data_IF_079016698325
#
_entry.id   IF_079016698325
#
_cell.length_a   1.000
_cell.length_b   1.000
_cell.length_c   1.000
_cell.angle_alpha   90.00
_cell.angle_beta   90.00
_cell.angle_gamma   90.00
#
_symmetry.space_group_name_H-M   'P 1'
#
loop_
_entity.id
_entity.type
_entity.pdbx_description
1 polymer ?
#
# COMPACT_ATOMS: atom_id res chain seq x y z
N UNK A 1 -1.76 -29.14 2.79
CA UNK A 1 -0.66 -28.45 3.47
C UNK A 1 -0.53 -28.09 2.15
N UNK A 2 -0.30 -26.64 2.00
CA UNK A 2 0.04 -25.62 1.09
C UNK A 2 0.85 -24.32 1.68
N UNK A 3 2.08 -24.90 1.25
CA UNK A 3 3.33 -24.29 1.48
C UNK A 3 2.91 -22.37 1.06
N UNK A 4 2.96 -21.61 1.91
CA UNK A 4 2.71 -20.09 1.68
C UNK A 4 3.80 -19.95 0.71
N UNK A 5 4.05 -18.87 -0.54
CA UNK A 5 4.58 -18.27 -1.65
C UNK A 5 3.79 -17.31 -1.79
N UNK A 6 3.29 -16.62 -1.10
CA UNK A 6 2.18 -15.64 -1.54
C UNK A 6 2.71 -14.23 -1.84
N UNK A 7 3.86 -13.89 -1.24
CA UNK A 7 4.83 -12.57 -1.12
C UNK A 7 6.23 -13.15 -1.24
N UNK A 8 6.89 -12.34 -1.67
CA UNK A 8 8.68 -12.32 -2.24
C UNK A 8 9.89 -12.85 -1.52
N UNK A 9 9.01 -12.95 0.46
CA UNK A 9 9.77 -14.13 1.57
C UNK A 9 9.48 -15.12 1.16
N UNK A 10 8.65 -15.46 0.43
CA UNK A 10 8.54 -17.44 0.25
C UNK A 10 8.87 -18.11 1.23
N UNK A 11 7.63 -17.98 2.46
CA UNK A 11 8.20 -18.49 3.42
C UNK A 11 8.71 -20.16 3.61
N UNK A 12 7.36 -20.82 2.88
CA UNK A 12 7.59 -21.92 2.66
C UNK A 12 6.74 -22.66 3.79
N UNK A 13 5.59 -21.67 4.53
CA UNK A 13 5.71 -22.43 5.86
C UNK A 13 4.02 -22.78 5.41
N UNK A 14 3.20 -23.90 6.32
CA UNK A 14 2.04 -24.35 6.31
C UNK A 14 1.33 -22.92 7.44
N UNK A 15 0.64 -22.00 7.15
CA UNK A 15 0.33 -21.07 7.60
C UNK A 15 -1.03 -21.78 8.47
N UNK A 16 -1.34 -21.44 9.41
CA UNK A 16 -2.64 -21.87 10.19
C UNK A 16 -3.99 -21.29 9.73
N UNK A 17 -4.93 -21.93 9.88
CA UNK A 17 -6.28 -21.71 9.19
C UNK A 17 -6.89 -20.57 9.97
N UNK A 18 -6.14 -20.02 11.34
CA UNK A 18 -7.00 -18.90 12.23
C UNK A 18 -5.08 -18.57 13.12
N UNK A 19 -5.84 -17.43 13.79
CA UNK A 19 -4.64 -17.26 15.02
C UNK A 19 -4.88 -18.28 16.06
N UNK A 20 -5.58 -18.71 16.18
CA UNK A 20 -6.17 -19.88 17.29
C UNK A 20 -5.37 -21.31 17.25
N UNK A 21 -5.03 -21.48 15.68
CA UNK A 21 -4.58 -22.84 15.59
C UNK A 21 -3.37 -22.73 15.54
N UNK A 22 -2.58 -23.51 16.30
CA UNK A 22 -1.35 -24.15 16.99
C UNK A 22 -0.69 -25.21 16.03
N UNK A 23 -1.60 -25.93 14.70
CA UNK A 23 -0.92 -26.58 14.07
C UNK A 23 0.20 -26.31 13.15
N UNK A 24 0.14 -24.82 12.57
CA UNK A 24 0.83 -24.49 11.61
C UNK A 24 1.79 -23.13 12.47
N UNK A 25 2.56 -23.16 11.38
CA UNK A 25 3.91 -21.92 11.18
C UNK A 25 3.12 -20.96 10.57
N UNK A 26 3.41 -19.06 11.65
CA UNK A 26 3.13 -18.17 11.14
C UNK A 26 4.69 -17.66 9.90
N UNK A 27 4.46 -17.23 8.66
CA UNK A 27 5.30 -16.51 8.12
C UNK A 27 5.95 -15.35 8.65
N UNK A 28 6.65 -14.37 7.77
CA UNK A 28 7.17 -13.32 7.80
C UNK A 28 6.02 -11.72 8.29
N UNK A 29 4.71 -12.26 7.73
CA UNK A 29 3.61 -11.43 8.04
C UNK A 29 3.26 -11.60 9.55
N UNK A 30 3.40 -12.84 10.35
CA UNK A 30 3.04 -12.73 11.45
C UNK A 30 1.76 -13.31 11.20
N UNK A 31 0.80 -13.52 10.57
CA UNK A 31 -1.11 -13.95 10.37
C UNK A 31 -1.23 -15.48 10.06
N UNK A 32 -2.31 -15.94 10.04
CA UNK A 32 -2.80 -16.84 9.47
C UNK A 32 -3.59 -16.69 8.26
N UNK A 33 -4.29 -17.31 7.71
CA UNK A 33 -5.29 -17.70 6.60
C UNK A 33 -6.30 -16.58 6.89
N UNK A 34 -7.01 -16.75 7.70
CA UNK A 34 -8.07 -15.89 7.85
C UNK A 34 -7.74 -14.41 8.26
N UNK A 35 -8.45 -13.85 7.12
CA UNK A 35 -8.30 -12.58 7.50
C UNK A 35 -8.04 -11.64 8.64
N UNK A 36 -7.56 -10.89 9.01
CA UNK A 36 -7.41 -10.09 10.13
C UNK A 36 -7.71 -8.30 9.90
N UNK A 37 -8.59 -7.88 10.42
CA UNK A 37 -9.14 -6.52 10.26
C UNK A 37 -9.22 -5.20 11.12
N UNK A 38 -8.33 -4.58 11.42
CA UNK A 38 -7.78 -3.35 12.09
C UNK A 38 -9.40 -2.65 12.24
N UNK A 39 -9.49 -1.59 11.19
CA UNK A 39 -10.68 -0.71 11.04
C UNK A 39 -11.11 -0.73 9.46
N UNK A 40 -12.30 -0.63 9.09
CA UNK A 40 -13.38 -0.68 7.87
C UNK A 40 -13.53 0.99 8.10
N UNK A 41 -13.96 1.58 6.90
CA UNK A 41 -14.83 3.17 7.15
C UNK A 41 -14.31 4.10 6.02
N UNK A 42 -14.74 4.77 5.45
CA UNK A 42 -14.70 5.83 5.01
C UNK A 42 -13.43 6.71 5.34
N UNK A 43 -12.39 6.52 4.21
CA UNK A 43 -11.53 7.40 4.52
C UNK A 43 -11.27 8.54 3.90
N UNK A 44 -10.83 10.04 4.02
CA UNK A 44 -10.91 11.09 3.09
C UNK A 44 -9.69 11.27 2.51
N UNK A 45 -8.81 10.94 2.97
CA UNK A 45 -6.74 11.41 3.25
C UNK A 45 -6.07 10.51 2.53
N UNK A 46 -6.59 9.61 0.94
CA UNK A 46 -6.02 9.25 0.18
C UNK A 46 -5.55 9.99 -1.00
N UNK A 47 -5.07 9.98 -2.02
CA UNK A 47 -4.53 10.91 -2.85
C UNK A 47 -6.14 11.20 -3.38
N UNK A 48 -6.22 12.58 -4.17
CA UNK A 48 -7.40 13.05 -4.07
C UNK A 48 -8.42 12.55 -5.26
N UNK A 49 -7.80 12.04 -6.15
CA UNK A 49 -8.71 11.02 -7.24
C UNK A 49 -8.82 9.74 -6.51
N UNK A 50 -8.83 9.58 -5.63
CA UNK A 50 -8.72 8.00 -4.65
C UNK A 50 -10.47 8.31 -3.54
N UNK A 51 -9.89 9.34 -2.81
CA UNK A 51 -11.11 9.88 -1.94
C UNK A 51 -11.95 10.65 -2.56
N UNK A 52 -11.53 11.48 -3.05
CA UNK A 52 -12.75 12.71 -3.72
C UNK A 52 -13.43 13.31 -2.86
N UNK A 53 -15.10 13.40 -2.91
CA UNK A 53 -15.68 14.27 -2.07
C UNK A 53 -16.38 13.05 -0.92
N UNK A 54 -16.51 11.86 -1.15
CA UNK A 54 -17.33 11.40 -0.39
C UNK A 54 -16.59 9.83 0.48
N UNK A 55 -14.88 9.95 0.27
CA UNK A 55 -14.07 9.17 0.30
C UNK A 55 -13.87 7.60 -0.15
N UNK A 56 -13.18 7.02 0.32
CA UNK A 56 -12.75 5.84 0.05
C UNK A 56 -12.99 4.92 0.82
N UNK A 57 -13.74 3.57 0.26
CA UNK A 57 -14.18 2.60 1.62
C UNK A 57 -12.88 1.70 2.06
N UNK A 58 -12.38 2.38 2.35
CA UNK A 58 -10.90 1.55 3.08
C UNK A 58 -11.59 0.81 4.24
N UNK A 59 -10.42 -0.68 4.34
CA UNK A 59 -10.17 -2.03 4.51
C UNK A 59 -8.87 -1.90 5.05
N UNK A 60 -8.10 -1.99 6.40
CA UNK A 60 -7.43 -2.10 7.25
C UNK A 60 -6.74 -3.43 7.52
N UNK A 61 -5.80 -4.45 6.86
CA UNK A 61 -5.81 -5.50 7.27
C UNK A 61 -4.39 -5.38 8.07
N UNK A 62 -4.41 -6.39 9.38
CA UNK A 62 -3.32 -6.58 9.88
C UNK A 62 -2.37 -7.36 9.77
N UNK A 63 -1.26 -7.72 10.40
CA UNK A 63 0.07 -7.59 9.47
C UNK A 63 0.67 -7.33 8.38
N UNK A 64 1.78 -7.54 8.27
CA UNK A 64 2.31 -7.30 6.86
C UNK A 64 3.73 -8.00 6.23
N UNK A 65 4.45 -7.88 5.29
CA UNK A 65 5.46 -8.64 4.82
C UNK A 65 6.36 -7.87 4.71
N UNK A 66 6.13 -6.89 5.44
CA UNK A 66 7.60 -5.91 5.43
C UNK A 66 7.95 -5.27 6.63
N UNK A 67 6.89 -5.19 7.58
CA UNK A 67 7.26 -4.55 8.97
C UNK A 67 8.45 -3.68 9.08
N UNK A 68 8.18 -2.25 8.26
CA UNK A 68 8.81 -1.17 8.10
C UNK A 68 8.97 -0.67 9.46
N UNK A 69 10.18 -0.19 10.47
CA UNK A 69 10.36 0.01 11.60
C UNK A 69 9.98 1.88 11.79
N UNK A 70 9.82 2.37 10.48
CA UNK A 70 8.58 3.92 11.00
C UNK A 70 7.63 3.54 10.21
N UNK A 71 7.17 2.78 10.31
CA UNK A 71 5.34 2.26 9.50
C UNK A 71 4.38 3.30 11.12
N UNK A 72 3.51 4.60 10.01
CA UNK A 72 2.69 4.69 10.70
C UNK A 72 1.80 3.96 11.09
N UNK A 73 1.82 3.10 10.52
CA UNK A 73 0.49 1.88 10.97
C UNK A 73 0.89 0.90 11.65
N UNK A 74 1.70 1.10 12.44
CA UNK A 74 2.62 0.09 13.41
C UNK A 74 1.68 -0.65 14.22
N UNK A 75 0.72 -0.59 14.90
CA UNK A 75 0.07 -0.88 15.73
C UNK A 75 -0.47 -2.02 15.02
N UNK A 76 -0.91 -2.53 13.72
CA UNK A 76 -1.51 -3.00 12.52
C UNK A 76 -0.59 -4.23 12.04
N UNK A 77 0.48 -3.36 11.68
CA UNK A 77 1.15 -4.03 10.93
C UNK A 77 2.11 -4.97 12.22
N UNK A 78 2.45 -4.43 12.90
CA UNK A 78 3.53 -5.27 13.47
C UNK A 78 2.92 -5.73 14.92
N UNK A 79 2.05 -4.87 15.64
CA UNK A 79 1.78 -5.70 16.70
C UNK A 79 0.29 -6.73 16.50
N UNK A 80 -0.25 -6.38 15.18
CA UNK A 80 -1.08 -7.76 14.96
C UNK A 80 -2.33 -7.03 15.44
N UNK A 81 -2.52 -5.87 16.06
CA UNK A 81 -3.96 -5.02 16.39
C UNK A 81 -5.13 -5.53 15.13
N UNK A 82 -6.29 -5.91 15.59
CA UNK A 82 -7.22 -6.21 14.56
C UNK A 82 -8.37 -7.52 15.12
N UNK A 83 -9.51 -7.41 14.37
CA UNK A 83 -10.24 -8.84 14.41
C UNK A 83 -9.99 -9.37 13.49
N UNK A 84 -9.90 -10.88 13.65
CA UNK A 84 -10.14 -12.03 12.57
C UNK A 84 -11.75 -12.09 12.30
N UNK A 85 -12.00 -12.40 10.54
CA UNK A 85 -13.26 -11.76 10.44
C UNK A 85 -13.01 -13.55 9.07
N UNK A 86 -14.31 -13.95 8.93
CA UNK A 86 -14.67 -14.99 7.95
C UNK A 86 -14.67 -13.86 6.56
N UNK A 87 -14.43 -14.34 5.62
CA UNK A 87 -14.80 -14.15 3.81
C UNK A 87 -16.06 -13.60 3.83
N UNK A 88 -17.04 -14.10 4.44
CA UNK A 88 -18.13 -13.90 4.31
C UNK A 88 -18.14 -12.33 5.33
N UNK A 89 -17.90 -12.05 6.11
CA UNK A 89 -17.51 -11.03 6.85
C UNK A 89 -17.37 -9.73 5.81
N UNK A 90 -15.82 -10.39 5.34
CA UNK A 90 -15.31 -9.30 4.42
C UNK A 90 -16.32 -8.67 2.96
N UNK A 91 -16.79 -9.45 2.85
CA UNK A 91 -18.00 -9.06 1.76
C UNK A 91 -18.95 -8.10 1.90
N UNK A 92 -19.74 -8.52 3.01
CA UNK A 92 -20.54 -7.89 4.01
C UNK A 92 -19.74 -6.55 4.27
N UNK A 93 -18.62 -6.44 4.51
CA UNK A 93 -17.76 -4.95 5.49
C UNK A 93 -18.09 -4.03 3.48
N UNK A 94 -17.45 -4.78 2.37
CA UNK A 94 -17.47 -3.72 1.11
C UNK A 94 -18.92 -3.17 1.01
N UNK A 95 -19.99 -4.07 0.93
CA UNK A 95 -21.29 -3.30 0.55
C UNK A 95 -22.02 -2.37 1.44
N UNK A 96 -21.36 -2.52 2.91
CA UNK A 96 -21.68 -1.96 3.79
C UNK A 96 -20.88 -0.29 3.88
N UNK A 97 -19.26 -0.29 2.96
CA UNK A 97 -18.81 0.44 2.80
C UNK A 97 -19.56 1.39 1.02
N UNK A 98 -19.70 0.83 0.27
CA UNK A 98 -20.52 1.32 -0.88
C UNK A 98 -21.63 1.31 -0.45
N UNK A 99 -22.71 1.38 0.49
CA UNK A 99 -23.63 1.63 1.02
C UNK A 99 -23.57 3.55 1.63
N UNK A 100 -22.69 3.43 2.19
CA UNK A 100 -22.53 4.44 2.99
C UNK A 100 -21.76 6.01 1.65
N UNK A 101 -21.66 5.38 0.19
CA UNK A 101 -21.12 6.31 -0.77
C UNK A 101 -19.68 6.38 -1.07
N UNK A 102 -18.95 5.20 -0.26
CA UNK A 102 -17.72 5.10 -1.09
C UNK A 102 -17.72 5.43 -2.48
N UNK A 103 -16.58 5.91 -3.11
CA UNK A 103 -15.98 6.01 -4.21
C UNK A 103 -15.01 4.50 -5.04
N UNK A 104 -15.27 3.60 -4.21
CA UNK A 104 -13.87 2.79 -4.65
C UNK A 104 -14.22 2.02 -2.75
N UNK A 105 -13.77 0.52 -2.98
CA UNK A 105 -13.23 -0.41 -2.63
C UNK A 105 -11.71 -0.52 -1.76
N UNK A 106 -10.84 0.23 -1.17
CA UNK A 106 -9.86 0.29 -0.82
C UNK A 106 -8.67 -0.72 0.10
N UNK A 107 -8.46 -1.85 -0.28
CA UNK A 107 -7.79 -2.98 0.12
C UNK A 107 -6.34 -2.41 0.55
N UNK A 108 -5.86 -2.17 2.28
CA UNK A 108 -4.61 -1.73 2.58
C UNK A 108 -3.62 -2.80 3.27
N UNK A 109 -2.71 -2.84 2.47
CA UNK A 109 -1.27 -4.30 3.10
C UNK A 109 -2.31 -5.43 2.99
N UNK A 110 -3.24 -6.09 1.70
CA UNK A 110 -3.45 -7.08 1.62
C UNK A 110 -3.05 -8.34 1.00
N UNK A 111 -2.09 -8.33 0.58
CA UNK A 111 -0.78 -9.23 0.20
C UNK A 111 -0.79 -10.34 0.92
N UNK A 112 -0.86 -10.66 2.17
CA UNK A 112 -0.95 -12.06 2.57
C UNK A 112 -2.24 -12.27 2.96
N UNK A 113 -3.31 -12.01 2.97
CA UNK A 113 -4.18 -12.16 2.30
C UNK A 113 -5.13 -12.32 1.08
N UNK A 114 -4.35 -12.49 -0.06
CA UNK A 114 -4.82 -12.80 -1.14
C UNK A 114 -5.80 -13.87 -1.70
N UNK A 115 -5.71 -14.71 -1.13
CA UNK A 115 -6.59 -16.02 -1.30
C UNK A 115 -7.97 -15.71 -0.66
N UNK A 116 -8.45 -14.95 0.42
CA UNK A 116 -9.21 -14.56 1.12
C UNK A 116 -9.84 -13.41 0.70
N UNK A 117 -9.44 -12.32 -0.31
CA UNK A 117 -9.51 -11.29 -1.06
C UNK A 117 -10.01 -11.71 -2.64
N UNK A 118 -9.22 -12.73 -2.76
CA UNK A 118 -9.76 -13.20 -4.18
C UNK A 118 -10.99 -13.75 -3.89
N UNK A 119 -11.35 -14.52 -2.68
CA UNK A 119 -12.63 -15.41 -2.80
C UNK A 119 -14.02 -14.96 -2.12
N UNK A 120 -13.66 -13.14 -1.57
CA UNK A 120 -14.21 -11.86 -0.79
C UNK A 120 -14.72 -10.93 -2.56
N UNK A 121 -14.11 -11.43 -3.42
CA UNK A 121 -14.50 -10.52 -4.94
C UNK A 121 -14.97 -11.43 -5.92
N UNK A 122 -15.79 -12.70 -5.69
CA UNK A 122 -15.92 -13.83 -6.37
C UNK A 122 -17.39 -12.94 -7.18
N UNK A 123 -17.97 -11.91 -6.76
CA UNK A 123 -18.46 -10.88 -7.73
C UNK A 123 -18.37 -9.47 -7.90
N UNK A 124 -18.40 -9.25 -9.19
CA UNK A 124 -18.08 -7.83 -9.65
C UNK A 124 -18.51 -6.75 -8.46
N UNK A 125 -17.58 -5.98 -7.70
CA UNK A 125 -18.53 -4.75 -6.77
C UNK A 125 -18.71 -3.40 -8.07
N UNK A 126 -19.91 -2.66 -7.89
CA UNK A 126 -20.21 -1.84 -8.41
C UNK A 126 -19.38 -0.68 -8.77
N UNK A 127 -18.19 -0.59 -7.52
CA UNK A 127 -17.32 0.14 -7.56
C UNK A 127 -15.93 -0.01 -7.81
N UNK A 128 -14.85 1.01 -8.09
CA UNK A 128 -13.60 0.35 -8.39
C UNK A 128 -12.88 -0.38 -6.98
N UNK A 129 -12.27 -1.69 -7.34
CA UNK A 129 -10.97 -2.16 -6.08
C UNK A 129 -10.05 -1.61 -6.42
N UNK A 130 -9.37 -1.00 -5.05
CA UNK A 130 -8.25 -0.49 -4.95
C UNK A 130 -7.39 -1.35 -4.04
N UNK A 131 -6.11 -1.64 -4.42
CA UNK A 131 -5.09 -2.94 -4.22
C UNK A 131 -4.00 -1.30 -3.47
N UNK A 132 -3.89 -1.28 -2.47
CA UNK A 132 -3.19 -0.71 -1.82
C UNK A 132 -1.68 -1.22 -0.96
N UNK A 133 -1.08 -1.20 -1.60
CA UNK A 133 0.49 -1.97 -1.17
C UNK A 133 1.81 -1.58 -1.31
N UNK A 134 2.64 -2.13 -0.18
CA UNK A 134 3.88 -1.49 -0.17
C UNK A 134 4.83 -1.95 -1.68
N UNK A 135 4.01 -2.62 -2.35
CA UNK A 135 5.35 -2.66 -3.70
C UNK A 135 6.02 -4.16 -3.76
N UNK A 136 5.88 -5.10 -2.81
CA UNK A 136 6.42 -5.87 -2.52
C UNK A 136 5.86 -7.39 -2.70
N UNK A 137 5.74 -7.48 -4.27
CA UNK A 137 4.48 -8.49 -4.41
C UNK A 137 5.65 -9.12 -5.41
N UNK A 138 4.66 -11.06 -5.66
CA UNK A 138 5.26 -11.62 -6.65
C UNK A 138 4.61 -11.48 -7.62
N UNK A 139 5.12 -11.28 -9.07
CA UNK A 139 3.94 -11.77 -10.54
C UNK A 139 3.11 -12.99 -10.34
N UNK A 140 3.88 -13.54 -9.64
CA UNK A 140 2.19 -14.92 -9.54
C UNK A 140 1.56 -14.63 -8.73
N UNK A 141 1.19 -13.53 -7.38
CA UNK A 141 0.44 -12.99 -6.95
C UNK A 141 -0.60 -11.87 -7.69
N UNK A 142 0.15 -10.93 -8.18
CA UNK A 142 -0.79 -10.05 -9.25
C UNK A 142 -1.22 -10.45 -10.30
N UNK A 143 -0.61 -11.67 -10.70
CA UNK A 143 -1.80 -12.43 -12.13
C UNK A 143 -2.34 -12.97 -11.43
N UNK A 144 -2.49 -13.69 -10.39
CA UNK A 144 -4.04 -13.93 -9.39
C UNK A 144 -5.41 -13.09 -9.52
N UNK A 145 -4.82 -11.82 -9.32
CA UNK A 145 -5.60 -10.44 -8.75
C UNK A 145 -6.15 -10.18 -10.14
N UNK A 146 -5.96 -10.50 -11.60
CA UNK A 146 -5.33 -9.80 -12.93
C UNK A 146 -7.55 -10.17 -12.52
N UNK A 147 -8.43 -8.55 -13.04
CA UNK A 147 -9.85 -8.53 -13.35
C UNK A 147 -10.44 -8.26 -11.87
N UNK A 148 -9.83 -8.64 -10.79
CA UNK A 148 -11.01 -8.17 -9.48
C UNK A 148 -10.36 -6.74 -8.87
N UNK A 149 -8.98 -6.54 -9.73
CA UNK A 149 -8.53 -4.85 -9.42
C UNK A 149 -8.30 -4.17 -10.59
N UNK A 150 -8.94 -2.85 -10.26
CA UNK A 150 -8.90 -1.55 -11.34
C UNK A 150 -7.69 -0.81 -10.89
N UNK A 151 -7.49 -0.45 -10.02
CA UNK A 151 -6.59 0.42 -9.58
C UNK A 151 -5.66 -0.09 -8.34
N UNK A 152 -4.38 -0.09 -8.79
CA UNK A 152 -2.97 -0.47 -7.97
C UNK A 152 -2.72 0.81 -7.32
N UNK A 153 -2.12 1.06 -5.67
CA UNK A 153 -1.71 2.23 -5.14
C UNK A 153 -0.67 1.45 -4.78
N UNK A 154 0.54 0.97 -5.74
CA UNK A 154 1.85 0.63 -5.01
C UNK A 154 2.79 1.77 -4.29
N UNK A 155 3.51 1.83 -3.45
CA UNK A 155 4.19 2.36 -2.97
C UNK A 155 5.73 1.90 -3.80
N UNK A 156 6.68 2.96 -4.12
CA UNK A 156 8.14 2.82 -4.58
C UNK A 156 9.28 3.01 -3.35
N UNK A 157 8.99 2.41 -2.41
CA UNK A 157 9.87 3.15 -1.42
C UNK A 157 11.59 3.31 -1.47
N UNK A 158 12.28 2.31 -1.76
CA UNK A 158 13.53 2.16 -1.57
C UNK A 158 14.33 1.81 -3.13
N UNK A 159 15.25 2.53 -3.78
CA UNK A 159 15.98 2.24 -4.55
C UNK A 159 17.66 1.75 -4.43
N UNK A 160 17.38 1.48 -3.03
CA UNK A 160 19.17 0.58 -2.49
C UNK A 160 17.92 0.02 -1.39
N UNK A 161 18.90 -1.50 -1.92
CA UNK A 161 18.64 -2.75 -1.01
C UNK A 161 19.40 -2.82 0.46
N UNK A 162 20.03 -1.95 0.66
CA UNK A 162 20.52 -1.99 1.99
C UNK A 162 19.41 -1.07 2.80
N UNK A 163 19.37 -0.03 2.69
CA UNK A 163 18.11 0.64 2.89
C UNK A 163 17.19 -0.13 3.26
N UNK A 164 16.42 -1.12 2.27
CA UNK A 164 15.30 -1.78 2.11
C UNK A 164 15.31 -2.89 3.40
N UNK A 165 16.73 -3.56 3.21
CA UNK A 165 17.16 -4.40 4.22
C UNK A 165 16.84 -4.37 5.79
N UNK A 166 17.93 -2.67 6.11
CA UNK A 166 17.68 -1.87 7.38
C UNK A 166 16.34 -1.81 7.80
N UNK A 167 15.77 -0.99 7.20
CA UNK A 167 14.44 -0.58 7.42
C UNK A 167 13.08 -1.11 6.85
N UNK A 168 12.92 -2.15 6.51
CA UNK A 168 11.75 -2.56 5.79
C UNK A 168 12.01 -4.62 5.71
N UNK A 169 13.28 -5.18 6.10
CA UNK A 169 13.36 -6.63 6.37
C UNK A 169 13.30 -6.92 4.38
N UNK A 170 13.23 -6.23 3.61
CA UNK A 170 12.46 -6.34 2.01
C UNK A 170 14.06 -6.37 0.93
N UNK A 171 14.97 -7.76 0.71
CA UNK A 171 16.01 -7.91 -0.27
C UNK A 171 15.49 -7.32 -1.13
N UNK A 172 16.12 -6.99 -1.93
CA UNK A 172 16.13 -7.32 -3.81
C UNK A 172 14.40 -6.23 -3.56
N UNK A 173 14.12 -5.11 -2.56
CA UNK A 173 12.92 -4.46 -2.88
C UNK A 173 13.02 -3.99 -4.47
N UNK A 174 13.58 -2.99 -4.77
CA UNK A 174 13.89 -2.31 -5.43
C UNK A 174 13.36 -3.21 -6.97
N UNK A 175 14.25 -4.02 -7.54
CA UNK A 175 14.06 -4.72 -8.16
C UNK A 175 12.90 -5.89 -8.23
N UNK A 176 11.98 -6.29 -6.97
CA UNK A 176 11.01 -6.61 -6.88
C UNK A 176 9.63 -5.87 -7.31
N UNK A 177 9.83 -4.54 -6.52
CA UNK A 177 8.79 -3.35 -6.69
C UNK A 177 8.56 -2.81 -8.06
N UNK A 178 9.83 -2.97 -9.02
CA UNK A 178 9.62 -1.96 -9.89
C UNK A 178 9.37 -3.47 -11.08
N UNK A 179 9.58 -4.64 -10.91
CA UNK A 179 9.16 -5.67 -11.59
C UNK A 179 6.87 -5.47 -11.60
N UNK A 180 6.83 -5.55 -10.13
CA UNK A 180 5.45 -5.69 -9.40
C UNK A 180 4.44 -4.34 -10.41
N UNK A 181 5.42 -3.18 -10.08
CA UNK A 181 4.69 -2.09 -10.72
C UNK A 181 4.33 -2.19 -12.20
N UNK A 182 5.12 -2.89 -12.83
CA UNK A 182 5.24 -3.32 -14.49
C UNK A 182 3.88 -4.18 -14.90
N UNK A 183 3.76 -5.31 -14.07
CA UNK A 183 2.88 -6.31 -14.00
C UNK A 183 1.40 -5.41 -13.69
N UNK A 184 1.39 -4.72 -12.68
CA UNK A 184 0.07 -3.93 -12.59
C UNK A 184 -0.07 -2.63 -13.41
N UNK A 185 0.81 -2.33 -14.54
CA UNK A 185 0.41 -1.48 -15.07
C UNK A 185 0.03 -2.57 -16.58
N UNK A 186 0.60 -3.24 -16.64
CA UNK A 186 0.27 -4.09 -17.83
C UNK A 186 -1.19 -4.86 -17.56
N UNK A 187 -1.28 -4.83 -16.34
CA UNK A 187 -2.85 -5.39 -16.21
C UNK A 187 -3.96 -4.84 -16.06
N UNK A 188 -3.77 -3.00 -16.20
CA UNK A 188 -4.93 -2.21 -15.99
C UNK A 188 -4.87 -1.22 -17.10
N UNK A 189 -3.61 -1.08 -17.41
CA UNK A 189 -2.89 0.20 -18.68
C UNK A 189 -3.45 1.92 -18.13
N UNK A 190 -3.46 2.20 -18.96
CA UNK A 190 -3.09 3.96 -18.65
C UNK A 190 -4.75 3.99 -17.73
N UNK A 191 -4.00 4.91 -16.72
CA UNK A 191 -4.78 5.68 -15.77
C UNK A 191 -6.24 6.16 -16.93
N UNK A 192 -7.55 6.27 -15.75
CA UNK A 192 -8.78 7.10 -16.28
C UNK A 192 -9.36 7.67 -14.96
N UNK A 193 -9.36 8.97 -15.19
CA UNK A 193 -10.47 9.95 -14.40
C UNK A 193 -11.61 10.03 -15.28
N UNK A 194 -13.09 9.66 -14.40
CA UNK A 194 -14.36 10.25 -14.89
C UNK A 194 -14.23 12.01 -14.55
N UNK A 195 -15.51 12.31 -14.87
CA UNK A 195 -16.12 13.68 -15.18
C UNK A 195 -15.92 14.18 -13.63
N UNK A 196 -16.22 13.06 -13.08
CA UNK A 196 -16.40 13.55 -11.28
C UNK A 196 -14.90 13.73 -10.62
N UNK A 197 -13.56 13.67 -11.33
CA UNK A 197 -12.15 13.80 -10.97
C UNK A 197 -11.72 12.11 -10.28
N UNK A 198 -12.70 11.37 -10.24
CA UNK A 198 -12.73 10.15 -9.34
C UNK A 198 -11.38 9.11 -10.58
N UNK A 199 -10.77 8.73 -9.98
CA UNK A 199 -9.87 7.56 -10.37
C UNK A 199 -10.58 6.57 -11.04
N UNK A 200 -10.93 5.55 -12.03
CA UNK A 200 -12.04 4.48 -12.08
C UNK A 200 -10.68 3.44 -12.52
N UNK A 201 -9.80 3.33 -12.73
CA UNK A 201 -8.66 2.08 -13.13
C UNK A 201 -6.91 2.97 -13.46
N UNK A 202 -6.55 2.20 -13.36
CA UNK A 202 -5.00 2.43 -13.36
C UNK A 202 -3.82 2.12 -12.33
N UNK A 203 -2.29 3.36 -12.37
CA UNK A 203 -1.74 3.18 -11.43
C UNK A 203 -1.53 4.15 -10.61
N UNK A 204 -1.60 4.45 -9.17
CA UNK A 204 -0.91 5.45 -8.90
C UNK A 204 0.45 4.94 -8.11
N UNK A 205 2.09 5.28 -8.36
CA UNK A 205 2.68 4.75 -7.76
C UNK A 205 3.42 5.72 -6.84
N UNK A 206 3.72 5.54 -5.42
CA UNK A 206 3.21 6.16 -4.30
C UNK A 206 5.24 6.41 -4.21
N UNK A 207 5.84 7.42 -3.39
CA UNK A 207 7.13 7.75 -3.03
C UNK A 207 6.81 8.69 -1.66
N UNK A 208 7.26 8.24 -0.84
CA UNK A 208 7.67 8.64 0.83
C UNK A 208 8.90 8.86 0.97
N UNK A 209 9.25 10.10 0.85
CA UNK A 209 10.14 11.01 0.73
C UNK A 209 10.72 10.77 2.88
N UNK A 210 12.02 9.97 2.36
CA UNK A 210 13.00 9.50 3.97
C UNK A 210 13.63 10.92 4.23
N UNK A 211 13.83 11.29 5.60
CA UNK A 211 14.63 11.83 5.76
C UNK A 211 16.60 11.41 5.53
N UNK A 212 17.57 12.09 4.99
CA UNK A 212 18.64 11.74 4.36
C UNK A 212 19.03 11.07 3.56
N UNK A 213 17.90 11.24 2.89
CA UNK A 213 17.78 9.77 1.93
C UNK A 213 17.82 10.40 0.30
N UNK A 214 18.31 11.85 -0.12
CA UNK A 214 17.84 12.53 -1.42
C UNK A 214 18.21 11.74 -2.71
N UNK A 215 19.12 10.61 -2.82
CA UNK A 215 19.54 9.75 -4.03
C UNK A 215 18.56 8.66 -3.71
N UNK A 216 17.69 8.49 -2.72
CA UNK A 216 17.12 7.13 -3.24
C UNK A 216 15.87 7.98 -4.09
N UNK A 217 15.21 8.96 -3.28
CA UNK A 217 14.12 9.59 -4.30
C UNK A 217 14.37 10.02 -5.35
N UNK A 218 15.66 10.47 -5.72
CA UNK A 218 16.10 10.89 -6.87
C UNK A 218 15.84 10.01 -8.23
N UNK A 219 16.47 8.85 -7.56
CA UNK A 219 16.65 7.32 -8.66
C UNK A 219 15.17 6.75 -8.91
N UNK A 220 14.40 6.97 -7.49
CA UNK A 220 13.19 6.35 -8.17
C UNK A 220 12.16 7.61 -9.12
N UNK A 221 12.35 8.79 -9.18
CA UNK A 221 12.07 9.79 -9.90
C UNK A 221 12.54 9.44 -11.39
N UNK A 222 14.11 8.91 -11.69
CA UNK A 222 14.24 8.43 -12.78
C UNK A 222 13.83 7.49 -13.42
N UNK A 223 13.56 6.38 -12.01
CA UNK A 223 13.16 5.10 -12.59
C UNK A 223 11.62 5.45 -13.37
N UNK A 224 10.75 5.87 -12.97
CA UNK A 224 9.57 6.41 -12.97
C UNK A 224 9.38 6.91 -14.42
N UNK A 225 10.04 8.11 -14.44
CA UNK A 225 10.30 9.06 -15.52
C UNK A 225 10.90 8.11 -17.04
N UNK A 226 12.03 7.15 -16.77
CA UNK A 226 12.56 6.36 -17.49
C UNK A 226 11.67 4.71 -18.28
N UNK A 227 10.69 4.91 -17.32
CA UNK A 227 9.40 3.59 -17.65
C UNK A 227 8.74 3.77 -18.22
N UNK A 228 7.74 5.17 -17.84
CA UNK A 228 6.43 5.55 -18.01
C UNK A 228 6.20 6.91 -18.72
N UNK A 229 5.16 6.93 -18.99
CA UNK A 229 5.31 8.30 -20.31
C UNK A 229 3.99 8.78 -19.37
N UNK A 230 3.47 10.42 -19.87
CA UNK A 230 2.71 11.03 -19.54
C UNK A 230 1.24 10.40 -19.74
N UNK A 231 0.13 10.15 -19.01
CA UNK A 231 -0.76 9.81 -19.23
C UNK A 231 -0.76 7.91 -19.07
N UNK A 232 0.11 7.30 -19.02
CA UNK A 232 0.16 6.27 -18.35
C UNK A 232 0.02 5.75 -16.73
N UNK A 233 0.50 6.64 -15.82
CA UNK A 233 0.45 6.23 -14.49
C UNK A 233 0.90 7.41 -13.63
N UNK A 234 0.26 7.91 -12.50
CA UNK A 234 0.33 8.76 -11.75
C UNK A 234 1.37 8.52 -11.03
N UNK A 235 2.30 9.83 -10.05
CA UNK A 235 3.16 9.89 -9.17
C UNK A 235 3.10 10.20 -8.35
N UNK A 236 2.83 9.92 -7.06
CA UNK A 236 2.39 10.46 -5.61
C UNK A 236 3.74 10.80 -4.92
N UNK A 237 4.58 12.21 -4.94
CA UNK A 237 5.54 12.56 -4.23
C UNK A 237 5.01 13.04 -3.00
N UNK A 238 5.21 12.08 -1.49
CA UNK A 238 4.31 12.27 -0.08
C UNK A 238 5.78 12.40 0.82
N UNK A 239 5.27 14.26 1.11
CA UNK A 239 6.24 14.72 2.36
C UNK A 239 6.08 14.28 3.64
N UNK A 240 5.00 13.65 3.92
CA UNK A 240 4.41 13.10 5.02
C UNK A 240 5.07 12.38 6.34
N UNK A 241 6.23 12.31 6.03
CA UNK A 241 7.56 11.54 6.99
C UNK A 241 7.48 12.39 8.39
N UNK A 242 6.85 11.14 9.17
CA UNK A 242 6.61 11.33 10.98
C UNK A 242 7.70 10.40 11.14
N UNK A 243 8.27 10.50 12.57
CA UNK A 243 9.21 9.12 13.27
C UNK A 243 7.73 8.47 13.82
N UNK A 244 7.65 6.92 13.51
CA UNK A 244 6.98 6.58 14.19
C UNK A 244 7.14 4.89 14.60
N UNK A 245 6.53 4.01 15.01
CA UNK A 245 6.71 2.54 15.58
C UNK A 245 8.17 2.14 16.13
N UNK A 246 9.17 2.12 15.25
CA UNK A 246 10.73 2.12 15.93
C UNK A 246 11.45 2.73 15.40
N UNK A 247 11.40 3.89 14.80
CA UNK A 247 12.02 4.90 13.81
C UNK A 247 13.28 5.44 14.82
N UNK A 248 12.82 5.54 16.70
CA UNK A 248 13.81 5.99 17.33
C UNK A 248 15.06 5.15 17.97
N UNK A 249 14.71 4.29 17.33
CA UNK A 249 15.85 3.11 17.62
C UNK A 249 17.15 3.10 16.20
N UNK A 250 16.93 4.54 15.53
CA UNK A 250 17.47 4.68 13.89
C UNK A 250 17.59 6.07 13.98
N UNK A 251 18.82 7.20 14.42
CA UNK A 251 18.85 8.24 14.45
C UNK A 251 18.46 9.04 13.24
N UNK A 252 19.17 8.29 12.23
CA UNK A 252 19.35 9.20 11.35
C UNK A 252 17.58 9.36 10.69
N UNK A 253 17.27 8.44 10.41
CA UNK A 253 15.45 8.87 10.09
C UNK A 253 14.33 8.93 11.17
N UNK A 254 14.77 9.43 12.53
CA UNK A 254 14.16 9.80 13.62
C UNK A 254 14.38 11.28 13.79
N UNK A 255 13.39 11.93 12.92
CA UNK A 255 13.59 13.25 12.33
C UNK A 255 12.69 13.13 11.38
N UNK A 256 12.33 14.54 10.85
CA UNK A 256 11.44 15.27 9.86
C UNK A 256 12.39 15.06 8.85
N UNK A 257 11.43 15.29 7.45
CA UNK A 257 12.20 15.84 6.32
C UNK A 257 12.21 17.07 6.44
N UNK A 258 13.59 17.94 5.98
CA UNK A 258 13.68 19.25 6.10
C UNK A 258 12.75 19.67 4.86
N UNK A 259 13.09 21.33 5.35
CA UNK A 259 11.97 21.93 4.24
C UNK A 259 13.35 22.27 2.95
N UNK A 260 14.53 22.17 3.40
CA UNK A 260 15.55 22.14 1.93
C UNK A 260 15.48 20.86 1.67
N UNK A 261 15.71 19.47 2.23
CA UNK A 261 15.57 18.19 1.60
C UNK A 261 13.86 18.00 0.94
N UNK A 262 12.85 18.45 1.24
CA UNK A 262 11.89 18.52 0.70
C UNK A 262 12.10 19.40 -0.44
N UNK A 263 12.56 20.57 -0.80
CA UNK A 263 12.25 21.60 -2.35
C UNK A 263 13.08 20.93 -3.03
N UNK A 264 14.28 20.50 -2.47
CA UNK A 264 15.40 20.00 -3.56
C UNK A 264 14.98 18.80 -4.45
N UNK A 265 14.03 17.69 -3.49
CA UNK A 265 13.09 16.43 -4.60
C UNK A 265 12.19 16.92 -4.47
N UNK A 266 11.41 17.91 -4.53
CA UNK A 266 9.88 18.64 -5.64
C UNK A 266 10.64 19.29 -6.71
N UNK A 267 11.61 20.30 -6.36
CA UNK A 267 12.44 21.10 -7.79
C UNK A 267 12.88 19.87 -8.89
N UNK A 268 13.60 18.23 -8.40
CA UNK A 268 14.11 17.58 -9.07
C UNK A 268 12.48 16.65 -9.83
N UNK A 269 11.88 16.66 -9.52
CA UNK A 269 10.44 16.02 -9.59
C UNK A 269 10.07 16.75 -10.74
N UNK A 270 9.89 18.26 -10.80
CA UNK A 270 9.59 19.02 -11.72
C UNK A 270 10.37 19.31 -12.99
N UNK A 271 11.26 19.57 -12.57
CA UNK A 271 12.62 18.80 -13.97
C UNK A 271 12.61 17.59 -14.88
N UNK A 272 11.77 16.43 -14.21
CA UNK A 272 11.47 15.61 -14.91
C UNK A 272 10.76 15.43 -16.32
N UNK A 273 10.40 14.22 -16.56
CA UNK A 273 9.39 13.88 -17.83
C UNK A 273 7.79 13.72 -17.15
N UNK A 274 8.09 13.55 -15.39
CA UNK A 274 6.62 12.79 -14.71
C UNK A 274 5.53 14.62 -14.85
N UNK A 275 4.67 14.03 -15.32
CA UNK A 275 3.77 15.27 -15.32
C UNK A 275 2.26 15.48 -14.96
N UNK A 276 1.98 13.49 -14.52
CA UNK A 276 0.72 13.19 -13.57
C UNK A 276 1.29 12.72 -12.17
N UNK A 277 0.24 13.76 -11.69
CA UNK A 277 0.07 13.01 -10.29
C UNK A 277 0.25 14.16 -9.21
N UNK A 278 0.66 14.01 -8.18
CA UNK A 278 0.68 14.76 -7.07
C UNK A 278 1.73 14.96 -6.02
N UNK A 279 2.00 16.25 -5.32
CA UNK A 279 2.87 16.43 -4.86
C UNK A 279 2.10 17.26 -3.43
N UNK A 280 2.77 16.99 -2.38
CA UNK A 280 2.25 17.15 -1.13
C UNK A 280 2.35 18.14 -0.37
N UNK A 281 1.36 19.29 0.12
CA UNK A 281 2.17 20.53 0.76
C UNK A 281 3.07 20.27 2.11
N UNK A 282 3.91 21.35 3.06
CA UNK A 282 4.49 21.51 3.87
C UNK A 282 4.20 20.71 5.31
N UNK A 283 2.31 20.65 5.47
CA UNK A 283 1.61 20.91 6.48
C UNK A 283 0.96 19.25 6.71
N UNK A 284 0.92 18.56 5.87
CA UNK A 284 0.98 17.01 5.65
C UNK A 284 1.93 16.02 6.66
N UNK A 285 2.59 16.18 7.15
CA UNK A 285 3.39 15.99 8.46
C UNK A 285 3.10 15.64 9.55
N UNK A 286 1.87 15.54 9.95
CA UNK A 286 1.10 15.32 10.53
C UNK A 286 0.49 13.91 11.35
N UNK A 287 0.06 13.69 12.62
CA UNK A 287 -0.27 12.50 13.30
C UNK A 287 -1.73 12.52 12.67
N UNK A 288 -2.67 13.27 12.66
CA UNK A 288 -3.97 13.68 12.29
C UNK A 288 -4.92 13.01 11.11
N UNK A 289 -3.43 12.56 10.49
CA UNK A 289 -4.07 12.07 9.37
C UNK A 289 -4.06 10.67 9.34
N UNK A 290 -3.80 9.92 9.90
CA UNK A 290 -3.55 8.20 10.90
C UNK A 290 -4.81 7.81 11.34
N UNK A 291 -5.14 6.93 10.98
CA UNK A 291 -6.81 6.55 11.70
C UNK A 291 -6.84 6.13 12.71
N UNK A 292 -7.33 6.58 13.61
CA UNK A 292 -7.46 5.69 14.81
C UNK A 292 -8.07 3.98 14.74
N UNK A 293 -7.29 3.30 15.02
CA UNK A 293 -7.20 1.39 14.92
C UNK A 293 -8.18 1.11 15.75
N UNK A 294 -9.11 0.90 16.20
CA UNK A 294 -10.36 0.40 17.40
C UNK A 294 -11.16 -0.61 16.96
N UNK A 295 -10.95 -1.19 15.60
CA UNK A 295 -12.18 -2.00 15.47
C UNK A 295 -13.38 -1.76 14.71
N UNK A 296 -13.83 -0.05 14.36
CA UNK A 296 -14.61 0.06 13.95
C UNK A 296 -14.95 -0.40 12.52
N UNK A 297 -16.19 -0.90 12.29
CA UNK A 297 -16.60 -1.28 11.11
C UNK A 297 -16.06 -2.70 10.63
N UNK A 298 -15.87 -3.70 11.51
CA UNK A 298 -14.83 -4.88 11.92
C UNK A 298 -16.11 -6.21 11.89
#
# INVERSE_FOLDING_TARGET
MTLCYVCPHRCGVDRPANMSDTTGCFGSCGVGLAPIVARAGLHMWEEPVISGTKGSGTVFFSGCNLHCVFCQNYDISCKGFGKEITVERLKEIYHELIAQGAHNINLVTPTHFTEAVLQSLDEPLPVPVVYNTSGFETQDTLRRLKGNVQIYLPDLKYSDDLAAIKYSNAPYYFRIATEAIKEMYNQVGDYHIDDSGIMTKGVIIRHLIMPGMPDNTKRIIDWVAANFKPGQVMFSLMHQYVPCGRAAEYPEINRKVTDEEYKELESYLLQSTIEDGFVQEGDAACKDFIPCFDGTGV
#
